data_IF_600520421078
#
_entry.id   IF_600520421078
#
_cell.length_a   1.000
_cell.length_b   1.000
_cell.length_c   1.000
_cell.angle_alpha   90.00
_cell.angle_beta   90.00
_cell.angle_gamma   90.00
#
_symmetry.space_group_name_H-M   'P 1'
#
loop_
_entity.id
_entity.type
_entity.pdbx_description
1 polymer ?
#
# COMPACT_ATOMS: atom_id res chain seq x y z
N UNK A 1 -46.96 -14.03 65.68
CA UNK A 1 -45.90 -13.98 65.25
C UNK A 1 -46.01 -12.75 64.19
N UNK A 2 -45.62 -11.57 64.52
CA UNK A 2 -45.75 -10.72 63.34
C UNK A 2 -43.86 -10.56 62.57
N UNK A 3 -43.72 -10.84 61.61
CA UNK A 3 -42.38 -10.46 60.43
C UNK A 3 -42.49 -9.10 60.12
N UNK A 4 -41.62 -8.83 60.77
CA UNK A 4 -41.50 -7.14 60.65
C UNK A 4 -39.93 -7.28 59.05
N UNK A 5 -41.23 -6.96 57.85
CA UNK A 5 -40.07 -6.44 56.85
C UNK A 5 -39.20 -5.13 56.83
N UNK A 6 -37.58 -5.19 57.04
CA UNK A 6 -37.00 -4.38 57.29
C UNK A 6 -37.26 -3.56 55.47
N UNK A 7 -37.90 -2.36 55.50
CA UNK A 7 -37.38 -1.89 54.82
C UNK A 7 -36.02 -1.68 53.98
N UNK A 8 -35.77 -2.04 53.07
CA UNK A 8 -33.83 -1.73 52.34
C UNK A 8 -34.21 0.28 51.70
N UNK A 9 -33.58 0.32 52.91
CA UNK A 9 -33.31 2.12 52.38
C UNK A 9 -32.34 1.78 51.22
N UNK A 10 -32.96 2.12 50.01
CA UNK A 10 -32.24 3.03 49.02
C UNK A 10 -31.71 3.77 49.22
N UNK A 11 -29.88 3.95 48.70
CA UNK A 11 -29.19 4.77 49.07
C UNK A 11 -29.39 5.44 47.54
N UNK A 12 -29.79 6.39 47.47
CA UNK A 12 -29.93 7.32 46.69
C UNK A 12 -28.88 7.96 46.02
N UNK A 13 -27.94 8.36 46.87
CA UNK A 13 -26.47 8.54 46.81
C UNK A 13 -25.48 7.94 46.27
N UNK A 14 -25.51 6.48 46.75
CA UNK A 14 -24.79 5.57 46.09
C UNK A 14 -25.32 5.39 44.88
N UNK A 15 -26.34 5.30 44.28
CA UNK A 15 -27.21 5.39 42.77
C UNK A 15 -26.71 6.29 42.15
N UNK A 16 -26.57 7.56 42.36
CA UNK A 16 -26.51 9.07 41.67
C UNK A 16 -24.45 8.75 41.25
N UNK A 17 -23.94 8.20 42.42
CA UNK A 17 -22.32 7.86 42.39
C UNK A 17 -22.22 7.21 41.01
N UNK A 18 -22.51 5.95 40.98
CA UNK A 18 -22.63 4.75 40.05
C UNK A 18 -23.16 5.41 38.84
N UNK A 19 -24.43 5.92 38.84
CA UNK A 19 -24.70 6.93 37.47
C UNK A 19 -23.56 7.64 36.90
N UNK A 20 -23.26 8.57 37.91
CA UNK A 20 -22.41 9.80 37.12
C UNK A 20 -21.14 8.94 36.73
N UNK A 21 -20.14 7.74 37.37
CA UNK A 21 -18.86 6.85 36.85
C UNK A 21 -19.71 6.69 35.41
N UNK A 22 -20.54 5.56 35.48
CA UNK A 22 -21.37 5.41 34.43
C UNK A 22 -21.43 6.63 33.10
N UNK A 23 -21.70 7.49 33.28
CA UNK A 23 -21.92 8.85 32.44
C UNK A 23 -20.54 9.15 32.32
N UNK A 24 -19.88 9.23 33.06
CA UNK A 24 -18.32 9.56 32.80
C UNK A 24 -17.62 8.57 31.97
N UNK A 25 -17.63 7.07 32.40
CA UNK A 25 -17.08 6.50 31.75
C UNK A 25 -17.28 6.29 30.49
N UNK A 26 -19.21 6.41 29.82
CA UNK A 26 -19.18 6.37 28.62
C UNK A 26 -19.16 8.12 27.62
N UNK A 27 -18.55 8.80 28.50
CA UNK A 27 -18.56 10.23 27.66
C UNK A 27 -16.86 9.98 27.26
N UNK A 28 -15.80 9.18 28.34
CA UNK A 28 -14.65 9.36 27.54
C UNK A 28 -14.51 8.29 26.66
N UNK A 29 -15.30 6.91 27.64
CA UNK A 29 -14.93 5.43 26.83
C UNK A 29 -15.22 5.55 24.97
N UNK A 30 -16.56 6.01 25.13
CA UNK A 30 -17.30 6.09 23.70
C UNK A 30 -16.50 6.34 22.74
N UNK A 31 -16.01 7.46 22.58
CA UNK A 31 -15.32 8.53 21.90
C UNK A 31 -13.95 7.82 21.89
N UNK A 32 -13.14 6.92 22.78
CA UNK A 32 -12.05 6.00 22.27
C UNK A 32 -12.02 4.98 21.52
N UNK A 33 -13.15 4.58 21.95
CA UNK A 33 -13.96 3.13 21.48
C UNK A 33 -13.75 3.64 19.81
N UNK A 34 -14.74 4.43 19.88
CA UNK A 34 -15.11 4.85 18.28
C UNK A 34 -14.06 5.24 17.39
N UNK A 35 -12.69 5.48 17.82
CA UNK A 35 -11.64 5.90 17.30
C UNK A 35 -11.02 4.23 16.41
N UNK A 36 -11.19 4.47 14.87
CA UNK A 36 -10.85 3.07 13.90
C UNK A 36 -9.39 2.40 14.56
N UNK A 37 -8.33 2.72 14.93
CA UNK A 37 -7.53 2.47 15.29
C UNK A 37 -7.92 1.50 16.64
N UNK A 38 -8.65 2.28 17.92
CA UNK A 38 -8.80 1.83 19.00
C UNK A 38 -9.98 0.46 18.60
N UNK A 39 -10.86 0.46 18.26
CA UNK A 39 -11.75 -0.77 17.66
C UNK A 39 -10.88 -1.26 17.40
N UNK A 40 -10.03 -1.41 16.36
CA UNK A 40 -9.28 -2.63 15.72
C UNK A 40 -8.57 -3.21 16.40
N UNK A 41 -7.92 -2.28 17.87
CA UNK A 41 -6.73 -3.11 18.66
C UNK A 41 -7.89 -4.17 19.89
N UNK A 42 -9.25 -3.47 20.03
CA UNK A 42 -10.03 -4.35 20.96
C UNK A 42 -10.66 -5.64 20.25
N UNK A 43 -10.53 -5.23 18.65
CA UNK A 43 -11.35 -6.70 18.02
C UNK A 43 -10.09 -7.87 18.02
N UNK A 44 -8.86 -7.30 17.67
CA UNK A 44 -7.52 -8.44 17.49
C UNK A 44 -7.39 -9.20 18.68
N UNK A 45 -7.39 -8.09 19.75
CA UNK A 45 -7.26 -8.81 21.49
C UNK A 45 -8.59 -9.92 21.63
N UNK A 46 -10.27 -9.35 20.99
CA UNK A 46 -11.05 -10.28 21.44
C UNK A 46 -10.96 -11.82 20.65
N UNK A 47 -10.42 -11.33 19.30
CA UNK A 47 -9.98 -12.38 18.70
C UNK A 47 -9.49 -13.55 18.49
N UNK A 48 -7.91 -12.67 19.31
CA UNK A 48 -6.77 -13.69 19.86
C UNK A 48 -7.19 -14.27 21.11
N UNK A 49 -8.01 -13.62 21.71
CA UNK A 49 -8.66 -14.49 23.31
C UNK A 49 -9.75 -15.43 22.80
N UNK A 50 -10.64 -15.41 21.89
CA UNK A 50 -11.53 -16.65 21.35
C UNK A 50 -11.08 -17.93 20.44
N UNK A 51 -9.89 -17.10 19.74
CA UNK A 51 -9.29 -18.41 18.95
C UNK A 51 -7.96 -18.68 18.89
N UNK A 52 -7.16 -18.17 19.68
CA UNK A 52 -5.92 -18.85 20.48
C UNK A 52 -4.58 -18.61 19.18
N UNK A 53 -5.03 -18.18 17.85
CA UNK A 53 -4.31 -18.56 16.32
C UNK A 53 -3.63 -16.91 16.35
N UNK A 54 -4.01 -15.88 16.39
CA UNK A 54 -3.74 -14.71 15.93
C UNK A 54 -3.33 -13.93 17.60
N UNK A 55 -1.68 -14.12 17.33
CA UNK A 55 -0.87 -13.11 17.82
C UNK A 55 -0.27 -11.88 16.86
N UNK A 56 -0.47 -11.03 17.12
CA UNK A 56 0.35 -10.11 15.98
C UNK A 56 1.73 -9.96 16.07
N UNK A 57 2.21 -9.82 17.81
CA UNK A 57 3.65 -10.03 18.24
C UNK A 57 4.65 -11.31 17.79
N UNK A 58 3.85 -12.32 17.04
CA UNK A 58 4.40 -13.48 17.31
C UNK A 58 5.58 -13.47 15.34
N UNK A 59 4.56 -12.72 14.79
CA UNK A 59 5.07 -12.32 13.30
C UNK A 59 6.29 -11.60 13.61
N UNK A 60 7.31 -11.64 12.72
CA UNK A 60 8.55 -10.83 12.42
C UNK A 60 8.39 -9.66 11.70
N UNK A 61 6.92 -9.55 11.08
CA UNK A 61 6.99 -8.26 10.27
C UNK A 61 6.95 -6.53 11.22
N UNK A 62 7.79 -6.10 11.61
CA UNK A 62 7.84 -4.95 11.97
C UNK A 62 5.98 -4.35 12.10
N UNK A 63 5.54 -4.01 10.70
CA UNK A 63 4.50 -3.51 10.61
C UNK A 63 3.27 -4.13 9.58
N UNK A 64 2.65 -4.84 10.32
CA UNK A 64 1.20 -5.73 9.40
C UNK A 64 -0.16 -5.68 9.68
N UNK A 65 -0.80 -6.02 8.41
CA UNK A 65 -2.66 -5.59 8.41
C UNK A 65 -3.01 -6.82 7.65
N UNK A 66 -3.97 -7.61 7.96
CA UNK A 66 -4.46 -8.69 7.01
C UNK A 66 -6.24 -7.82 7.32
N UNK A 67 -6.69 -7.65 5.37
CA UNK A 67 -7.48 -7.13 5.59
C UNK A 67 -8.98 -7.90 5.33
N UNK A 68 -9.61 -7.96 4.97
CA UNK A 68 -10.84 -8.45 4.37
C UNK A 68 -11.60 -7.13 3.73
N UNK A 69 -11.20 -6.84 2.34
CA UNK A 69 -11.46 -6.09 1.26
C UNK A 69 -13.18 -6.31 0.86
N UNK A 70 -13.82 -7.26 1.00
CA UNK A 70 -15.32 -7.40 1.08
C UNK A 70 -16.14 -6.05 2.05
N UNK A 71 -15.15 -5.99 3.57
CA UNK A 71 -16.13 -5.46 4.47
C UNK A 71 -15.20 -4.18 5.34
N UNK A 72 -14.29 -4.13 4.59
CA UNK A 72 -12.99 -3.41 5.25
C UNK A 72 -12.71 -4.01 6.86
N UNK A 73 -12.86 -5.23 6.92
CA UNK A 73 -12.87 -5.60 8.24
C UNK A 73 -11.38 -6.08 8.77
N UNK A 74 -10.46 -5.45 9.40
CA UNK A 74 -9.11 -5.79 9.78
C UNK A 74 -9.35 -7.40 10.91
N UNK A 75 -8.73 -8.27 10.32
CA UNK A 75 -8.26 -9.40 11.02
C UNK A 75 -6.71 -9.57 12.03
N UNK A 76 -5.92 -8.95 11.49
CA UNK A 76 -4.95 -8.83 12.03
C UNK A 76 -4.16 -7.27 11.60
N UNK A 77 -3.67 -6.42 12.75
CA UNK A 77 -3.21 -5.07 12.70
C UNK A 77 -2.10 -5.35 14.00
N UNK A 78 -1.17 -4.56 13.18
CA UNK A 78 0.47 -4.46 14.39
C UNK A 78 1.03 -3.18 13.34
N UNK A 79 0.93 -2.43 13.99
CA UNK A 79 1.66 -1.61 13.98
C UNK A 79 1.14 -0.47 13.14
N UNK A 80 -0.12 -0.40 12.58
CA UNK A 80 -0.49 0.02 11.53
C UNK A 80 -0.44 1.65 11.25
N UNK A 81 0.17 1.91 12.12
CA UNK A 81 0.46 3.78 12.05
C UNK A 81 2.02 4.09 11.98
N UNK A 82 2.64 2.90 12.14
CA UNK A 82 3.92 3.29 12.10
C UNK A 82 4.43 3.19 10.94
N UNK A 83 5.36 4.49 10.85
CA UNK A 83 6.03 4.33 9.22
C UNK A 83 7.00 3.58 8.93
N UNK A 84 7.35 2.93 8.15
CA UNK A 84 8.43 2.47 8.05
C UNK A 84 8.69 2.37 6.05
N UNK A 85 10.00 1.99 5.74
CA UNK A 85 10.73 2.47 4.49
C UNK A 85 9.72 1.59 3.59
N UNK A 86 9.17 2.19 2.64
CA UNK A 86 8.51 1.64 1.40
C UNK A 86 9.34 0.30 0.42
N UNK A 87 10.79 0.92 0.12
CA UNK A 87 11.48 0.24 -0.73
C UNK A 87 10.43 0.36 -1.69
N UNK A 88 10.65 -0.74 -3.27
CA UNK A 88 10.07 -0.98 -4.25
C UNK A 88 8.30 -0.75 -4.11
N UNK A 89 7.84 -0.51 -2.60
CA UNK A 89 6.29 -0.48 -3.18
C UNK A 89 5.78 1.29 -3.26
N UNK A 90 7.00 2.11 -2.49
CA UNK A 90 6.82 3.56 -3.24
C UNK A 90 6.19 3.71 -4.84
N UNK A 91 6.73 2.65 -5.58
CA UNK A 91 5.79 2.40 -6.77
C UNK A 91 4.02 2.32 -7.55
N UNK A 92 3.53 1.83 -5.81
CA UNK A 92 2.29 1.81 -6.15
C UNK A 92 1.73 3.31 -6.17
N UNK A 93 2.38 4.54 -5.51
CA UNK A 93 1.67 5.19 -5.24
C UNK A 93 2.25 6.01 -6.56
N UNK A 94 3.37 5.93 -6.91
CA UNK A 94 4.03 6.81 -8.43
C UNK A 94 3.02 6.16 -9.60
N UNK A 95 2.73 4.83 -9.75
CA UNK A 95 1.60 4.49 -11.02
C UNK A 95 0.23 5.14 -10.46
N UNK A 96 -0.47 4.79 -9.34
CA UNK A 96 -1.47 5.47 -8.87
C UNK A 96 -1.83 7.14 -9.25
N UNK A 97 -1.00 7.88 -9.10
CA UNK A 97 -0.33 9.25 -9.45
C UNK A 97 -0.05 9.32 -11.19
N UNK A 98 0.43 8.77 -11.69
CA UNK A 98 0.77 9.18 -12.98
C UNK A 98 -0.18 8.79 -13.91
N UNK A 99 -1.26 7.70 -13.59
CA UNK A 99 -2.27 6.89 -13.84
C UNK A 99 -3.43 8.00 -14.35
N UNK A 100 -3.35 9.90 -13.15
CA UNK A 100 -3.77 11.02 -13.16
C UNK A 100 -3.29 11.79 -14.34
N UNK A 101 -2.41 11.69 -14.77
CA UNK A 101 -2.05 12.50 -15.59
C UNK A 101 -1.82 12.28 -16.87
N UNK A 102 -1.86 11.31 -17.20
CA UNK A 102 -1.60 10.59 -19.06
C UNK A 102 -2.47 9.43 -18.93
N UNK A 103 -3.01 9.05 -20.13
CA UNK A 103 -3.87 8.12 -20.19
C UNK A 103 -2.98 6.76 -20.85
N UNK A 104 -3.29 5.53 -20.18
CA UNK A 104 -2.16 4.63 -20.50
C UNK A 104 -2.02 4.10 -21.74
N UNK A 105 -2.24 4.24 -22.68
CA UNK A 105 -2.05 4.54 -24.41
C UNK A 105 -1.09 5.23 -24.80
N UNK A 106 -0.77 6.55 -24.03
CA UNK A 106 0.41 7.58 -23.61
C UNK A 106 1.72 6.87 -24.48
N UNK A 107 1.92 7.17 -26.10
CA UNK A 107 3.66 6.99 -26.15
C UNK A 107 4.57 7.68 -25.03
N UNK A 108 5.63 7.26 -24.26
CA UNK A 108 6.56 7.54 -23.75
C UNK A 108 8.08 7.42 -23.93
N UNK A 109 8.19 8.14 -24.59
CA UNK A 109 9.73 8.51 -25.25
C UNK A 109 10.69 8.09 -24.16
N UNK A 110 11.12 6.78 -24.08
CA UNK A 110 11.99 6.97 -23.07
C UNK A 110 13.67 7.59 -23.04
N UNK A 111 14.03 8.57 -22.35
CA UNK A 111 15.27 9.08 -22.51
C UNK A 111 16.59 8.11 -21.64
N UNK A 112 17.74 8.19 -22.15
CA UNK A 112 18.71 7.59 -21.90
C UNK A 112 19.20 8.66 -20.19
N UNK A 113 18.77 9.80 -20.66
CA UNK A 113 19.02 10.36 -19.29
C UNK A 113 18.63 9.90 -18.28
N UNK A 114 16.72 9.69 -18.34
CA UNK A 114 15.94 9.26 -17.35
C UNK A 114 16.63 8.00 -16.50
N UNK A 115 16.61 7.00 -18.04
CA UNK A 115 17.10 5.37 -17.56
C UNK A 115 18.38 5.87 -16.64
N UNK A 116 19.22 6.89 -16.89
CA UNK A 116 20.67 6.89 -16.54
C UNK A 116 20.97 6.97 -14.64
N UNK A 117 19.50 7.88 -14.11
CA UNK A 117 19.32 8.14 -12.83
C UNK A 117 18.69 6.90 -12.22
N UNK A 118 18.58 6.11 -12.68
CA UNK A 118 18.80 4.81 -12.18
C UNK A 118 20.32 4.23 -11.03
N UNK A 119 20.05 3.70 -10.02
CA UNK A 119 21.15 3.68 -8.66
C UNK A 119 21.40 2.32 -9.19
N UNK A 120 22.98 2.31 -9.35
CA UNK A 120 23.68 1.50 -9.34
C UNK A 120 23.16 -0.11 -8.44
N UNK A 121 23.17 -1.47 -9.14
CA UNK A 121 22.57 -2.57 -8.21
C UNK A 121 20.92 -2.96 -7.60
N UNK A 122 20.37 -1.60 -8.13
CA UNK A 122 18.98 -1.31 -7.82
C UNK A 122 18.12 -2.43 -8.93
N UNK A 123 17.23 -2.81 -8.87
CA UNK A 123 16.07 -3.89 -9.60
C UNK A 123 16.09 -2.68 -10.90
N UNK A 124 16.05 -3.22 -12.09
CA UNK A 124 15.99 -2.80 -13.42
C UNK A 124 15.17 -3.47 -14.23
N UNK A 125 14.08 -3.27 -15.37
CA UNK A 125 13.22 -3.70 -15.98
C UNK A 125 14.08 -4.00 -17.48
N UNK A 126 15.21 -3.23 -17.74
CA UNK A 126 15.76 -3.07 -18.41
C UNK A 126 15.57 -2.43 -19.91
N UNK A 127 15.12 -0.98 -19.62
CA UNK A 127 14.53 0.08 -20.80
C UNK A 127 15.41 0.22 -21.19
N UNK A 128 15.07 0.49 -22.79
CA UNK A 128 16.00 1.49 -23.66
C UNK A 128 15.54 2.67 -24.21
N UNK A 129 16.37 3.30 -24.77
CA UNK A 129 16.03 4.94 -24.95
C UNK A 129 15.15 4.48 -26.50
N UNK A 130 14.16 4.47 -26.20
CA UNK A 130 12.62 4.09 -27.24
C UNK A 130 11.79 4.47 -26.52
N UNK A 131 10.59 3.92 -27.55
CA UNK A 131 9.30 4.59 -27.08
C UNK A 131 8.47 3.12 -26.58
N UNK A 132 7.85 3.79 -25.58
CA UNK A 132 7.04 2.60 -24.79
C UNK A 132 5.62 2.92 -24.43
N UNK A 133 4.54 2.15 -24.50
CA UNK A 133 3.07 2.29 -23.73
C UNK A 133 3.36 2.60 -22.23
N UNK A 134 2.72 3.69 -21.72
CA UNK A 134 2.87 3.95 -20.42
C UNK A 134 2.12 2.86 -19.25
N UNK A 135 1.53 1.56 -20.20
CA UNK A 135 0.86 0.65 -19.12
C UNK A 135 2.09 -0.11 -19.36
N UNK A 136 2.97 0.09 -20.58
CA UNK A 136 3.85 -0.92 -20.31
C UNK A 136 5.12 -0.92 -19.52
N UNK A 137 5.17 0.30 -19.38
CA UNK A 137 6.26 1.13 -18.31
C UNK A 137 5.67 0.99 -16.77
N UNK A 138 4.08 0.78 -16.90
CA UNK A 138 3.62 -0.05 -15.50
C UNK A 138 4.37 -1.10 -15.18
N UNK A 139 3.81 -1.85 -16.10
CA UNK A 139 3.86 -3.55 -16.34
C UNK A 139 5.67 -3.51 -15.42
N UNK A 140 6.27 -2.95 -16.07
CA UNK A 140 7.93 -2.58 -16.10
C UNK A 140 7.85 -2.06 -14.39
N UNK A 141 7.18 -1.51 -13.91
CA UNK A 141 7.48 -1.42 -12.53
C UNK A 141 6.97 -1.89 -11.79
N UNK A 142 5.56 -2.72 -11.61
CA UNK A 142 4.93 -3.64 -11.78
C UNK A 142 5.28 -5.46 -11.32
N UNK A 143 6.03 -5.59 -12.20
CA UNK A 143 6.36 -7.00 -12.69
C UNK A 143 7.99 -7.13 -11.73
N UNK A 144 9.02 -6.98 -12.86
CA UNK A 144 10.57 -7.10 -12.61
C UNK A 144 10.68 -5.89 -11.41
N UNK A 145 9.69 -5.34 -11.11
CA UNK A 145 10.19 -3.93 -10.05
C UNK A 145 11.23 -2.77 -10.41
N UNK A 146 11.33 -2.85 -11.74
CA UNK A 146 12.27 -1.93 -12.57
C UNK A 146 11.94 -0.46 -11.73
N UNK A 147 13.65 0.10 -11.31
CA UNK A 147 13.58 1.51 -11.12
C UNK A 147 13.56 2.49 -12.39
N UNK A 148 14.46 1.61 -13.38
CA UNK A 148 14.19 2.30 -14.80
C UNK A 148 13.18 2.90 -15.68
N UNK A 149 12.34 2.11 -15.25
CA UNK A 149 10.46 2.52 -15.68
C UNK A 149 9.95 3.64 -14.76
N UNK A 150 10.33 3.05 -13.68
CA UNK A 150 9.80 4.54 -12.43
C UNK A 150 10.34 5.64 -12.76
N UNK A 151 12.07 6.15 -13.38
CA UNK A 151 12.62 7.04 -13.74
C UNK A 151 11.82 8.07 -15.09
N UNK A 152 11.34 6.55 -15.99
CA UNK A 152 11.21 7.52 -17.10
C UNK A 152 9.54 7.65 -16.88
N UNK A 153 8.95 6.99 -16.18
CA UNK A 153 7.30 7.52 -15.77
C UNK A 153 7.65 8.73 -15.46
N UNK A 154 8.32 9.34 -14.44
CA UNK A 154 8.27 10.62 -13.74
C UNK A 154 8.91 11.72 -14.28
N UNK A 155 9.71 10.89 -15.24
CA UNK A 155 10.06 12.09 -16.41
C UNK A 155 9.47 12.30 -17.06
N UNK A 156 8.95 11.30 -17.72
CA UNK A 156 7.10 12.16 -18.73
C UNK A 156 6.49 13.09 -17.98
N UNK A 157 5.86 12.25 -17.12
CA UNK A 157 4.78 12.81 -16.34
C UNK A 157 5.26 14.28 -15.71
N UNK A 158 6.16 14.24 -15.36
CA UNK A 158 7.28 15.71 -15.05
C UNK A 158 6.82 16.92 -16.33
N UNK A 159 7.08 16.32 -17.36
CA UNK A 159 6.78 16.85 -18.88
C UNK A 159 5.53 17.62 -18.62
N UNK A 160 4.74 16.52 -18.62
CA UNK A 160 3.16 16.90 -18.67
C UNK A 160 3.03 18.34 -17.70
N UNK A 161 2.93 17.92 -16.65
CA UNK A 161 2.90 18.96 -15.24
C UNK A 161 3.58 20.32 -15.58
N UNK A 162 4.62 20.39 -16.09
CA UNK A 162 5.79 21.71 -16.74
C UNK A 162 6.72 21.46 -18.19
N UNK A 163 5.62 21.73 -18.87
CA UNK A 163 6.15 21.60 -20.18
C UNK A 163 7.54 22.38 -21.02
N UNK A 164 7.26 23.76 -19.87
CA UNK A 164 8.77 24.34 -20.27
C UNK A 164 9.99 24.16 -19.55
N UNK A 165 9.89 23.02 -18.58
CA UNK A 165 11.09 22.78 -17.72
C UNK A 165 12.13 21.93 -19.05
N UNK A 166 13.12 21.77 -18.54
CA UNK A 166 14.22 21.64 -20.12
C UNK A 166 14.88 20.48 -19.53
N UNK A 167 15.05 20.13 -18.34
CA UNK A 167 16.43 19.11 -17.79
C UNK A 167 15.11 17.64 -16.98
N UNK A 168 15.90 16.70 -17.35
CA UNK A 168 15.43 15.61 -16.83
C UNK A 168 15.02 15.54 -15.28
N UNK A 169 16.10 16.28 -14.43
CA UNK A 169 15.77 15.64 -13.37
C UNK A 169 14.97 17.03 -12.58
N UNK A 170 15.21 18.09 -13.45
CA UNK A 170 14.06 18.93 -12.46
C UNK A 170 12.52 18.46 -13.28
N UNK A 171 12.22 18.05 -14.01
CA UNK A 171 10.95 17.36 -14.52
C UNK A 171 10.14 16.22 -13.35
N UNK A 172 11.55 15.54 -13.04
CA UNK A 172 11.45 14.57 -12.15
C UNK A 172 11.53 14.86 -10.41
N UNK A 173 11.41 16.37 -10.11
CA UNK A 173 11.49 16.82 -8.98
C UNK A 173 9.94 17.62 -8.92
N UNK A 174 9.85 17.95 -10.09
CA UNK A 174 8.19 18.40 -10.10
C UNK A 174 7.33 17.49 -9.94
N UNK A 175 7.50 16.31 -10.76
CA UNK A 175 6.77 15.17 -10.60
C UNK A 175 6.60 14.99 -9.26
N UNK A 176 7.69 14.17 -8.46
CA UNK A 176 7.92 13.97 -7.05
C UNK A 176 7.28 15.18 -6.19
N UNK A 177 7.51 16.04 -6.24
CA UNK A 177 6.67 17.32 -5.35
C UNK A 177 4.73 17.40 -5.30
N UNK A 178 4.72 17.54 -7.08
CA UNK A 178 3.61 17.41 -7.19
C UNK A 178 2.64 16.03 -6.83
N UNK A 179 3.73 14.69 -6.78
CA UNK A 179 3.11 13.35 -6.19
C UNK A 179 2.91 13.24 -4.63
N UNK A 180 4.25 14.68 -4.03
CA UNK A 180 3.67 14.25 -2.33
C UNK A 180 2.70 15.26 -2.00
N UNK A 181 2.24 16.35 -2.74
CA UNK A 181 0.84 16.73 -2.45
C UNK A 181 -0.33 16.21 -2.82
N UNK A 182 -0.19 15.43 -3.70
CA UNK A 182 -1.10 14.27 -4.24
C UNK A 182 -1.50 13.19 -2.95
N UNK A 183 -0.58 13.13 -2.77
CA UNK A 183 -0.52 11.85 -1.12
C UNK A 183 -1.24 12.75 -0.08
N UNK A 184 -1.09 13.88 0.10
CA UNK A 184 -1.67 14.38 1.34
C UNK A 184 -3.28 14.77 1.21
N UNK A 185 -3.61 15.00 -0.29
CA UNK A 185 -4.94 15.43 -0.96
C UNK A 185 -5.83 14.45 -0.81
N UNK A 186 -5.18 13.28 -1.17
CA UNK A 186 -5.48 11.45 -1.14
C UNK A 186 -5.92 10.83 0.16
N UNK A 187 -5.21 11.42 1.97
CA UNK A 187 -5.28 11.37 2.78
C UNK A 187 -4.29 10.09 2.89
N UNK A 188 -2.64 10.02 2.68
CA UNK A 188 -1.92 9.09 2.43
C UNK A 188 -0.80 10.26 3.60
N UNK A 189 -1.69 10.55 4.85
CA UNK A 189 -0.56 11.66 5.23
C UNK A 189 0.53 10.89 6.16
N UNK A 190 0.98 9.60 6.31
CA UNK A 190 1.56 9.14 6.32
C UNK A 190 2.91 9.16 5.84
N UNK A 191 2.60 8.90 4.48
CA UNK A 191 3.74 8.97 3.12
C UNK A 191 4.32 9.86 2.61
N UNK A 192 5.54 9.77 2.52
CA UNK A 192 6.78 10.50 1.71
C UNK A 192 7.65 9.85 0.73
N UNK A 193 7.94 10.67 0.23
CA UNK A 193 8.45 9.62 -1.18
C UNK A 193 9.43 11.06 -1.76
N UNK A 194 10.99 10.27 -1.88
CA UNK A 194 12.15 11.18 -2.66
C UNK A 194 12.32 11.37 -3.68
N UNK A 195 12.21 9.39 -4.52
CA UNK A 195 12.73 9.54 -5.41
C UNK A 195 11.75 8.00 -6.06
N UNK A 196 11.16 8.07 -7.44
CA UNK A 196 9.76 7.19 -7.84
C UNK A 196 10.23 5.69 -8.15
N UNK A 197 11.55 4.76 -7.23
CA UNK A 197 11.44 3.94 -7.05
C UNK A 197 11.39 3.59 -5.73
N UNK A 198 11.24 4.24 -5.16
CA UNK A 198 11.69 3.92 -3.34
C UNK A 198 12.85 3.52 -3.26
N UNK A 199 14.12 4.13 -3.69
CA UNK A 199 15.36 3.56 -3.30
C UNK A 199 15.73 4.55 -2.17
N UNK A 200 15.50 5.83 -2.26
CA UNK A 200 15.50 7.27 -0.88
C UNK A 200 15.58 6.06 0.21
N UNK A 201 16.64 6.58 1.30
CA UNK A 201 16.55 5.67 2.61
C UNK A 201 15.80 6.94 3.72
N UNK A 202 15.44 7.93 3.35
CA UNK A 202 14.20 9.20 3.82
C UNK A 202 12.56 8.71 4.04
N UNK A 203 12.98 8.06 2.61
CA UNK A 203 10.95 8.10 2.37
C UNK A 203 10.14 7.02 3.15
N UNK A 204 9.11 6.71 3.63
CA UNK A 204 8.56 6.82 4.57
C UNK A 204 7.05 6.48 4.19
N UNK A 205 6.40 5.47 4.84
CA UNK A 205 4.61 5.01 4.51
C UNK A 205 4.42 3.90 5.04
N UNK A 206 3.34 3.73 5.89
CA UNK A 206 2.53 3.13 6.47
C UNK A 206 1.70 2.03 5.99
N UNK A 207 1.35 0.46 6.65
CA UNK A 207 1.04 -0.27 6.12
C UNK A 207 -0.95 0.23 5.56
N UNK A 208 -1.26 0.89 6.47
CA UNK A 208 -2.72 1.53 5.81
C UNK A 208 -2.64 2.95 4.58
N UNK A 209 -1.61 3.53 4.70
CA UNK A 209 -1.55 4.42 3.44
C UNK A 209 -1.18 3.15 2.27
N UNK A 210 -0.28 2.03 1.95
CA UNK A 210 -0.32 1.19 1.26
C UNK A 210 -1.68 -0.01 0.84
N UNK A 211 -2.51 -0.56 2.20
CA UNK A 211 -3.71 -1.19 1.67
C UNK A 211 -4.70 0.31 0.81
N UNK A 212 -4.89 1.75 1.30
CA UNK A 212 -5.32 2.68 0.72
C UNK A 212 -5.22 2.67 -0.55
N UNK A 213 -3.91 2.48 -0.79
CA UNK A 213 -3.03 2.93 -2.35
C UNK A 213 -3.49 1.74 -3.57
N UNK A 214 -3.81 0.97 -3.00
CA UNK A 214 -3.21 -0.78 -3.31
C UNK A 214 -4.96 -0.63 -3.91
N UNK A 215 -5.84 -0.63 -2.57
CA UNK A 215 -7.64 -0.63 -2.81
C UNK A 215 -7.72 0.35 -3.93
N UNK A 216 -7.47 1.78 -4.36
CA UNK A 216 -7.72 2.35 -5.48
C UNK A 216 -7.11 1.66 -6.75
N UNK A 217 -5.84 1.83 -6.55
CA UNK A 217 -5.73 0.87 -7.96
C UNK A 217 -6.13 -0.48 -8.58
N UNK A 218 -6.47 -1.52 -7.61
CA UNK A 218 -7.65 -2.65 -7.49
C UNK A 218 -8.88 -2.22 -8.39
N UNK A 219 -9.39 -1.39 -8.50
CA UNK A 219 -10.46 -0.65 -9.08
C UNK A 219 -10.24 -0.93 -10.26
N UNK A 220 -8.80 -0.54 -10.71
CA UNK A 220 -8.66 -0.82 -12.38
C UNK A 220 -8.28 -2.19 -12.99
N UNK A 221 -9.17 -2.60 -13.58
CA UNK A 221 -8.89 -4.13 -14.30
C UNK A 221 -7.46 -4.15 -15.11
N UNK A 222 -6.76 -3.39 -15.54
CA UNK A 222 -5.28 -2.96 -15.92
C UNK A 222 -4.58 -3.38 -15.17
N UNK A 223 -4.58 -3.14 -14.14
CA UNK A 223 -3.91 -2.94 -13.02
C UNK A 223 -3.70 -4.38 -12.19
N UNK A 224 -4.83 -4.81 -12.00
CA UNK A 224 -5.51 -6.37 -11.56
C UNK A 224 -4.43 -7.75 -12.90
N UNK A 225 -4.77 -7.18 -14.16
CA UNK A 225 -4.42 -7.96 -15.02
C UNK A 225 -2.75 -7.79 -14.97
N UNK A 226 -2.23 -6.85 -14.73
CA UNK A 226 -0.55 -7.00 -14.56
C UNK A 226 -0.09 -7.76 -13.45
N UNK A 227 -0.29 -7.15 -12.11
CA UNK A 227 -0.13 -7.89 -10.51
C UNK A 227 -0.47 -9.21 -11.11
N UNK A 228 -1.49 -10.18 -11.25
CA UNK A 228 -1.60 -11.32 -11.68
C UNK A 228 -0.90 -12.34 -12.56
N UNK A 229 0.06 -11.85 -13.31
CA UNK A 229 0.94 -12.83 -14.21
C UNK A 229 2.52 -12.97 -13.65
N UNK A 230 2.93 -14.09 -13.58
CA UNK A 230 4.20 -14.59 -13.37
C UNK A 230 5.11 -14.43 -14.27
N UNK A 231 4.69 -14.05 -15.53
CA UNK A 231 5.40 -13.47 -16.15
C UNK A 231 4.38 -11.74 -16.87
N UNK A 232 5.20 -11.24 -17.54
CA UNK A 232 4.72 -10.46 -18.74
C UNK A 232 5.02 -9.95 -19.96
N UNK A 233 4.72 -9.89 -21.04
CA UNK A 233 5.31 -9.67 -21.82
C UNK A 233 4.38 -8.45 -22.86
N UNK A 234 5.24 -7.50 -22.94
CA UNK A 234 4.72 -5.90 -23.70
C UNK A 234 5.10 -6.21 -24.93
N UNK A 235 3.88 -5.50 -25.80
CA UNK A 235 4.03 -4.71 -27.12
C UNK A 235 4.51 -3.82 -27.17
N UNK A 236 5.50 -3.10 -28.30
CA UNK A 236 6.52 -1.88 -27.90
C UNK A 236 5.18 -1.17 -29.14
N UNK A 237 5.28 0.18 -29.09
CA UNK A 237 4.89 0.94 -30.27
C UNK A 237 5.53 0.74 -31.26
N UNK A 238 6.76 0.02 -31.95
CA UNK A 238 7.13 -0.28 -32.99
C UNK A 238 6.95 -2.04 -33.24
N UNK A 239 6.19 -2.69 -32.64
CA UNK A 239 5.69 -3.88 -32.88
C UNK A 239 6.88 -4.74 -32.10
N UNK A 240 7.88 -4.41 -31.65
CA UNK A 240 8.89 -5.65 -30.93
C UNK A 240 8.20 -5.90 -29.56
N UNK A 241 8.69 -7.44 -28.56
CA UNK A 241 8.41 -7.71 -27.70
C UNK A 241 9.42 -7.34 -26.80
N UNK A 242 9.15 -7.56 -25.68
CA UNK A 242 9.76 -7.22 -24.00
C UNK A 242 8.97 -8.12 -23.22
N UNK A 243 9.61 -8.70 -22.60
CA UNK A 243 9.21 -9.94 -21.34
C UNK A 243 9.77 -9.74 -20.30
N UNK A 244 8.88 -9.87 -18.96
CA UNK A 244 9.65 -9.91 -17.59
C UNK A 244 9.05 -10.89 -16.52
N UNK A 245 9.73 -11.25 -15.39
CA UNK A 245 9.45 -12.08 -14.89
C UNK A 245 8.79 -11.67 -13.48
N UNK A 246 8.37 -11.91 -12.70
CA UNK A 246 7.54 -11.29 -11.69
C UNK A 246 8.61 -11.65 -10.88
N UNK A 247 8.79 -10.39 -9.33
CA UNK A 247 9.73 -10.79 -8.67
C UNK A 247 8.73 -11.35 -7.06
N UNK A 248 7.77 -11.07 -7.53
CA UNK A 248 6.61 -12.11 -6.59
C UNK A 248 6.47 -13.94 -6.78
N UNK A 249 7.40 -14.25 -5.79
CA UNK A 249 7.25 -16.44 -6.18
C UNK A 249 6.30 -16.46 -5.45
N UNK A 250 4.96 -15.90 -4.94
CA UNK A 250 3.87 -16.64 -4.83
C UNK A 250 3.14 -16.90 -5.94
N UNK A 251 3.64 -16.15 -7.23
CA UNK A 251 2.73 -16.36 -8.84
C UNK A 251 3.60 -17.46 -9.33
N UNK A 252 4.40 -17.44 -9.47
CA UNK A 252 5.79 -19.01 -9.98
C UNK A 252 4.77 -20.20 -9.40
N UNK A 253 4.28 -21.00 -10.59
CA UNK A 253 4.48 -22.09 -10.28
C UNK A 253 5.77 -23.39 -10.06
N UNK A 254 6.83 -22.79 -10.22
CA UNK A 254 7.83 -23.84 -10.20
C UNK A 254 8.27 -23.34 -8.59
N UNK A 255 8.14 -22.13 -8.12
CA UNK A 255 8.45 -21.90 -6.95
C UNK A 255 7.94 -22.62 -5.75
N UNK A 256 8.65 -23.09 -4.55
CA UNK A 256 8.48 -23.51 -3.28
C UNK A 256 7.48 -22.91 -2.97
N UNK A 257 7.71 -21.35 -2.92
CA UNK A 257 6.17 -20.56 -2.32
C UNK A 257 5.19 -20.25 -3.34
N UNK A 258 5.12 -21.46 -4.22
CA UNK A 258 3.34 -20.98 -5.08
C UNK A 258 2.75 -21.06 -4.12
N UNK A 259 1.07 -20.15 -4.67
CA UNK A 259 0.07 -20.37 -3.95
C UNK A 259 -0.71 -19.89 -4.90
N UNK A 260 -1.92 -20.43 -5.71
CA UNK A 260 -3.37 -20.53 -6.53
C UNK A 260 -3.71 -19.57 -6.05
N UNK A 261 -4.16 -18.81 -4.89
CA UNK A 261 -4.74 -17.97 -4.44
C UNK A 261 -4.22 -17.06 -4.04
N UNK A 262 -3.36 -16.75 -4.33
CA UNK A 262 -2.38 -15.46 -4.30
C UNK A 262 -2.77 -14.42 -5.83
N UNK A 263 -3.00 -13.26 -6.29
CA UNK A 263 -3.32 -12.97 -7.23
C UNK A 263 -2.28 -11.53 -7.48
N UNK A 264 -1.40 -11.20 -6.96
CA UNK A 264 -0.64 -9.94 -6.35
C UNK A 264 -0.32 -9.94 -5.16
N UNK A 265 0.30 -8.57 -4.97
CA UNK A 265 0.45 -7.62 -5.63
C UNK A 265 2.09 -7.07 -5.83
N UNK A 266 2.76 -6.69 -5.26
CA UNK A 266 4.06 -6.20 -5.46
C UNK A 266 5.15 -6.26 -4.29
N UNK A 267 6.35 -6.70 -4.54
CA UNK A 267 7.52 -6.80 -3.44
C UNK A 267 8.11 -5.44 -3.37
N UNK A 268 9.08 -5.45 -2.26
CA UNK A 268 9.75 -4.52 -2.28
C UNK A 268 10.99 -5.00 -1.33
N UNK A 269 12.28 -4.33 -1.33
CA UNK A 269 13.61 -4.65 -0.83
C UNK A 269 14.78 -3.84 -0.74
N UNK A 270 14.85 -3.22 0.21
CA UNK A 270 15.79 -2.22 0.38
C UNK A 270 16.91 -2.56 1.72
N UNK A 271 18.00 -2.60 1.46
CA UNK A 271 18.96 -3.39 2.24
C UNK A 271 18.99 -4.75 2.92
N UNK A 272 18.48 -4.61 4.44
CA UNK A 272 17.84 -5.75 5.23
C UNK A 272 16.25 -6.25 5.16
N UNK A 273 15.50 -4.64 4.76
CA UNK A 273 13.99 -4.63 5.01
C UNK A 273 13.37 -5.46 3.78
N UNK A 274 12.59 -6.08 3.95
CA UNK A 274 11.45 -7.19 2.70
C UNK A 274 10.27 -6.63 2.87
N UNK A 275 9.40 -5.99 2.47
CA UNK A 275 8.42 -5.24 2.18
C UNK A 275 7.41 -5.95 0.81
N UNK A 276 6.01 -6.60 1.20
CA UNK A 276 5.26 -7.52 0.28
C UNK A 276 3.67 -7.17 0.80
N UNK A 277 3.36 -6.81 -0.45
CA UNK A 277 1.69 -6.68 -0.34
C UNK A 277 1.12 -7.50 -1.40
N UNK A 278 0.20 -8.75 -0.24
CA UNK A 278 -0.30 -9.74 -1.20
C UNK A 278 -1.98 -9.55 -1.89
N UNK A 279 -2.28 -9.81 -2.49
CA UNK A 279 -3.65 -9.95 -2.67
C UNK A 279 -4.17 -11.54 -2.86
N UNK A 280 -4.79 -12.07 -1.73
CA UNK A 280 -5.48 -12.96 -1.67
C UNK A 280 -6.44 -13.41 -1.83
N UNK A 281 -7.47 -14.55 -2.69
CA UNK A 281 -8.17 -14.87 -3.15
C UNK A 281 -8.44 -16.22 -2.67
N UNK A 282 -9.88 -16.44 -1.67
CA UNK A 282 -10.28 -17.77 -1.41
C UNK A 282 -11.82 -17.27 -1.20
N UNK A 283 -12.34 -18.28 -2.23
CA UNK A 283 -14.07 -18.63 -1.59
C UNK A 283 -14.53 -17.74 -2.04
N UNK A 284 -14.54 -17.34 -3.38
CA UNK A 284 -14.93 -15.41 -3.82
C UNK A 284 -14.70 -14.33 -3.18
N UNK A 285 -14.09 -14.16 -1.93
CA UNK A 285 -13.43 -13.09 -1.08
C UNK A 285 -12.00 -12.69 -0.92
N UNK A 286 -11.80 -11.72 -1.16
CA UNK A 286 -10.54 -10.87 -1.21
C UNK A 286 -10.07 -10.35 0.04
#
# INVERSE_FOLDING_TARGET
MSRRYKKRRFHFGVFLFFLTVVVIAGVFFIPWVMKPENFRSEKNAIYSFLYGEFQPDSYNAKSLILVDRSNNDFFISKKENEQQLPASLAKLFVIEYAATIADLDSIVPASYEAISLTKPGSSVAGIEAKDYFLHNLFAAMLVPSGNDAAYVVADYCGGILSPQTATVQDRINIFMDSLNVHLQEKGYTNTVLYDPSGYDMDALTTVLDLNSVVNQLLEFQWFRDIISQSSYTATLPDGSTQSWKNTNTFLDPTSDYYNENVIGVKTGSLSDDYNLVVLYRKYGKE
#
